data_IF_139766938091
#
_entry.id   IF_139766938091
#
_cell.length_a   1.000
_cell.length_b   1.000
_cell.length_c   1.000
_cell.angle_alpha   90.00
_cell.angle_beta   90.00
_cell.angle_gamma   90.00
#
_symmetry.space_group_name_H-M   'P 1'
#
loop_
_entity.id
_entity.type
_entity.pdbx_description
1 polymer ?
#
# COMPACT_ATOMS: atom_id res chain seq x y z
N UNK A 1 4.36 9.33 -1.18
CA UNK A 1 2.77 9.10 -0.87
C UNK A 1 1.88 9.77 0.25
N UNK A 2 0.74 10.99 -0.25
CA UNK A 2 0.50 11.69 0.47
C UNK A 2 -0.97 11.18 1.65
N UNK A 3 -1.26 12.07 2.43
CA UNK A 3 -2.32 11.71 3.52
C UNK A 3 -3.49 13.19 3.21
N UNK A 4 -4.42 12.64 3.22
CA UNK A 4 -5.68 13.21 3.09
C UNK A 4 -6.40 12.91 4.23
N UNK A 5 -6.58 14.38 5.29
CA UNK A 5 -7.70 14.39 6.23
C UNK A 5 -9.08 14.61 5.68
N UNK A 6 -9.65 14.04 5.95
CA UNK A 6 -11.77 14.71 5.43
C UNK A 6 -11.76 15.54 6.70
N UNK A 7 -11.35 15.60 7.76
CA UNK A 7 -12.37 16.32 8.75
C UNK A 7 -11.31 18.24 8.10
N UNK A 8 -10.35 18.12 7.59
CA UNK A 8 -9.40 19.58 7.36
C UNK A 8 -10.01 19.51 5.90
N UNK A 9 -10.56 18.43 5.29
CA UNK A 9 -11.23 19.03 3.78
C UNK A 9 -12.61 19.65 4.25
N UNK A 10 -13.04 19.14 4.88
CA UNK A 10 -14.29 19.52 5.36
C UNK A 10 -14.53 21.20 5.58
N UNK A 11 -13.78 21.83 6.97
CA UNK A 11 -13.17 22.83 7.21
C UNK A 11 -12.74 23.70 6.07
N UNK A 12 -11.89 23.25 5.58
CA UNK A 12 -11.47 24.27 3.91
C UNK A 12 -12.37 24.77 3.25
N UNK A 13 -13.50 23.42 3.13
CA UNK A 13 -14.23 24.09 1.89
C UNK A 13 -15.48 23.68 2.49
N UNK A 14 -15.94 23.96 3.65
CA UNK A 14 -17.22 24.59 3.98
C UNK A 14 -18.09 23.22 3.80
N UNK A 15 -17.95 21.48 3.62
CA UNK A 15 -19.00 21.22 2.91
C UNK A 15 -19.34 20.20 4.59
N UNK A 16 -20.29 19.44 4.63
CA UNK A 16 -20.30 18.31 5.33
C UNK A 16 -19.11 17.12 5.15
N UNK A 17 -19.63 16.34 6.00
CA UNK A 17 -18.95 14.89 5.92
C UNK A 17 -19.01 14.23 5.01
N UNK A 18 -20.23 13.71 4.29
CA UNK A 18 -21.18 13.14 3.03
C UNK A 18 -20.61 13.67 1.72
N UNK A 19 -20.64 15.17 1.98
CA UNK A 19 -20.13 15.84 0.95
C UNK A 19 -18.63 16.02 0.35
N UNK A 20 -17.68 15.63 1.98
CA UNK A 20 -16.20 15.48 1.23
C UNK A 20 -15.97 13.94 0.70
N UNK A 21 -16.65 13.20 1.51
CA UNK A 21 -16.40 11.70 1.02
C UNK A 21 -16.70 11.69 -0.50
N UNK A 22 -17.85 12.30 -0.85
CA UNK A 22 -18.34 12.07 -2.40
C UNK A 22 -17.13 12.88 -3.47
N UNK A 23 -16.71 13.93 -2.99
CA UNK A 23 -15.47 14.54 -3.38
C UNK A 23 -14.65 13.96 -3.70
N UNK A 24 -13.79 12.62 -2.58
CA UNK A 24 -13.23 12.00 -2.74
C UNK A 24 -13.44 11.31 -3.51
N UNK A 25 -14.33 10.04 -3.70
CA UNK A 25 -14.93 9.00 -4.84
C UNK A 25 -15.00 9.47 -6.22
N UNK A 26 -16.06 10.67 -6.26
CA UNK A 26 -15.26 11.31 -7.69
C UNK A 26 -14.04 11.43 -8.17
N UNK A 27 -12.92 11.74 -7.74
CA UNK A 27 -11.31 12.08 -7.91
C UNK A 27 -10.99 10.27 -8.12
N UNK A 28 -11.50 9.61 -7.38
CA UNK A 28 -10.96 8.36 -7.20
C UNK A 28 -11.49 7.52 -8.67
N UNK A 29 -12.87 7.84 -8.86
CA UNK A 29 -13.55 7.45 -9.78
C UNK A 29 -12.93 7.96 -11.37
N UNK A 30 -12.79 8.89 -11.18
CA UNK A 30 -12.54 9.47 -13.00
C UNK A 30 -10.87 9.01 -12.63
N UNK A 31 -9.99 8.79 -11.65
CA UNK A 31 -8.65 8.48 -12.05
C UNK A 31 -7.88 9.43 -11.23
N UNK A 32 -7.87 10.91 -11.16
CA UNK A 32 -7.37 11.87 -10.39
C UNK A 32 -6.46 11.26 -9.67
N UNK A 33 -7.06 11.24 -8.23
CA UNK A 33 -6.67 10.35 -7.32
C UNK A 33 -6.32 8.56 -7.34
N UNK A 34 -5.27 8.46 -6.56
CA UNK A 34 -5.47 6.47 -6.26
C UNK A 34 -4.99 6.76 -4.70
N UNK A 35 -5.68 5.67 -4.52
CA UNK A 35 -5.71 4.98 -2.76
C UNK A 35 -6.33 3.52 -3.10
N UNK A 36 -5.05 3.21 -2.46
CA UNK A 36 -5.52 1.26 -1.99
C UNK A 36 -6.59 0.90 -0.96
N UNK A 37 -7.09 2.19 -0.15
CA UNK A 37 -8.20 2.09 0.55
C UNK A 37 -9.07 3.24 0.27
N UNK A 38 -10.38 2.19 0.44
CA UNK A 38 -11.85 3.05 0.32
C UNK A 38 -11.89 4.17 1.21
N UNK A 39 -12.37 5.21 0.85
CA UNK A 39 -12.46 6.41 1.83
C UNK A 39 -13.76 6.18 2.62
N UNK A 40 -14.73 5.51 2.36
CA UNK A 40 -15.61 4.86 2.81
C UNK A 40 -15.55 4.23 4.27
N UNK A 41 -14.59 3.18 4.49
CA UNK A 41 -14.34 2.56 5.59
C UNK A 41 -13.36 3.68 6.81
N UNK A 42 -13.06 4.99 6.43
CA UNK A 42 -12.29 5.78 7.03
C UNK A 42 -13.47 6.12 8.73
N UNK A 43 -13.04 5.99 9.46
CA UNK A 43 -13.80 6.77 10.69
C UNK A 43 -12.85 8.15 11.36
N UNK A 44 -13.21 8.58 11.96
CA UNK A 44 -13.34 10.02 12.37
C UNK A 44 -11.48 10.46 12.73
N UNK A 45 -10.93 11.76 12.16
CA UNK A 45 -9.46 11.49 12.06
C UNK A 45 -8.38 11.09 11.42
N UNK A 46 -8.87 10.05 11.10
CA UNK A 46 -8.21 9.13 9.75
C UNK A 46 -7.80 9.77 8.34
N UNK A 47 -6.04 8.84 8.31
CA UNK A 47 -5.80 9.84 7.27
C UNK A 47 -6.02 8.84 5.91
N UNK A 48 -6.61 9.28 4.81
CA UNK A 48 -6.48 8.64 3.57
C UNK A 48 -5.30 8.51 2.49
N UNK A 49 -4.43 7.73 2.89
CA UNK A 49 -3.35 7.55 1.90
C UNK A 49 -3.49 7.54 0.29
N UNK A 50 -3.29 8.69 -0.06
CA UNK A 50 -3.56 8.88 -1.69
C UNK A 50 -2.27 9.40 -2.51
N UNK A 51 -2.27 8.91 -3.72
CA UNK A 51 -1.45 10.01 -4.93
C UNK A 51 -2.55 10.88 -5.82
N UNK A 52 -2.56 11.82 -6.02
CA UNK A 52 -2.84 12.25 -6.94
C UNK A 52 -2.03 13.09 -8.33
N UNK A 53 -2.61 12.58 -9.24
CA UNK A 53 -1.90 12.64 -10.80
C UNK A 53 -1.05 14.31 -11.35
N UNK A 54 -1.48 15.15 -10.16
CA UNK A 54 -1.11 16.22 -10.66
C UNK A 54 0.30 16.08 -9.82
N UNK A 55 0.33 15.92 -8.92
CA UNK A 55 1.28 15.97 -7.63
C UNK A 55 2.31 15.09 -7.91
N UNK A 56 2.99 14.93 -8.69
CA UNK A 56 4.18 13.67 -8.87
C UNK A 56 5.03 14.02 -8.06
N UNK A 57 5.51 12.54 -7.20
CA UNK A 57 6.57 12.62 -6.47
C UNK A 57 8.34 13.36 -7.05
N UNK A 58 8.97 13.70 -6.61
CA UNK A 58 9.84 14.57 -6.53
C UNK A 58 11.09 13.74 -7.76
N UNK A 59 11.04 12.88 -7.61
CA UNK A 59 11.96 12.07 -8.33
C UNK A 59 10.91 10.78 -8.78
N UNK A 60 11.19 10.26 -10.45
CA UNK A 60 10.54 8.86 -10.76
C UNK A 60 10.40 7.94 -10.57
N UNK A 61 11.82 7.88 -9.80
CA UNK A 61 12.69 6.45 -9.17
C UNK A 61 11.93 6.12 -7.83
N UNK A 62 11.12 6.76 -7.02
CA UNK A 62 10.34 6.59 -6.09
C UNK A 62 9.55 5.59 -6.40
N UNK A 63 9.42 4.37 -5.88
CA UNK A 63 8.74 3.55 -5.83
C UNK A 63 7.10 3.71 -5.52
N UNK A 64 6.48 4.62 -5.92
CA UNK A 64 5.25 4.25 -5.62
C UNK A 64 4.12 3.54 -6.83
N UNK A 65 2.76 4.05 -6.78
CA UNK A 65 1.90 3.75 -8.16
C UNK A 65 2.09 5.07 -8.67
N UNK A 66 1.79 4.89 -9.98
CA UNK A 66 1.54 6.07 -11.17
C UNK A 66 0.43 5.95 -12.09
N UNK A 67 0.05 7.31 -12.35
CA UNK A 67 -0.59 7.49 -13.65
C UNK A 67 -0.13 7.24 -14.93
N UNK A 68 -1.14 6.79 -16.08
CA UNK A 68 -0.65 6.77 -17.21
C UNK A 68 -2.16 7.18 -18.26
N UNK A 69 -1.85 8.17 -18.71
CA UNK A 69 -3.38 8.64 -19.58
C UNK A 69 -4.11 7.66 -20.36
N UNK A 70 -5.54 7.32 -20.03
CA UNK A 70 -6.47 6.36 -20.43
C UNK A 70 -6.37 6.34 -21.44
N UNK A 71 -5.96 7.15 -22.91
CA UNK A 71 -5.33 7.08 -24.23
C UNK A 71 -3.94 6.27 -24.47
N UNK A 72 -2.92 6.71 -23.65
CA UNK A 72 -1.81 5.98 -23.98
C UNK A 72 -1.68 4.58 -22.92
N UNK A 73 -2.61 4.18 -22.64
CA UNK A 73 -2.51 2.81 -22.26
C UNK A 73 -3.44 2.09 -23.39
N UNK A 74 -4.28 2.69 -23.94
CA UNK A 74 -4.97 1.48 -25.27
C UNK A 74 -3.53 1.71 -26.16
N UNK A 75 -3.63 0.17 -26.02
CA UNK A 75 -2.52 -0.34 -26.98
C UNK A 75 -1.62 -1.07 -26.26
N UNK A 76 -1.19 -0.62 -25.20
CA UNK A 76 -0.34 -1.49 -24.48
C UNK A 76 -0.43 -2.96 -24.37
N UNK A 77 0.46 -3.92 -24.98
CA UNK A 77 -0.06 -5.34 -24.54
C UNK A 77 1.28 -5.73 -23.37
N UNK A 78 0.56 -6.13 -22.15
CA UNK A 78 1.76 -6.30 -21.13
C UNK A 78 2.51 -7.49 -21.55
N UNK A 79 2.51 -8.42 -22.76
CA UNK A 79 2.95 -9.41 -23.26
C UNK A 79 4.14 -8.55 -24.32
N UNK A 80 3.66 -7.65 -24.34
CA UNK A 80 5.28 -6.65 -25.52
C UNK A 80 6.43 -6.77 -24.65
N UNK A 81 7.65 -7.01 -24.90
CA UNK A 81 8.84 -6.63 -24.28
C UNK A 81 9.10 -5.06 -24.53
N UNK A 82 8.86 -4.64 -24.96
CA UNK A 82 8.76 -2.97 -25.52
C UNK A 82 7.60 -1.96 -24.72
N UNK A 83 6.78 -2.70 -24.07
CA UNK A 83 5.67 -2.23 -22.89
C UNK A 83 6.46 -1.60 -21.77
N UNK A 84 7.92 -2.11 -21.16
CA UNK A 84 7.90 -1.82 -19.97
C UNK A 84 8.94 -0.71 -20.17
N UNK A 85 9.71 -0.52 -21.50
CA UNK A 85 10.14 0.49 -21.63
C UNK A 85 9.18 1.93 -21.80
N UNK A 86 7.84 1.72 -22.77
CA UNK A 86 6.99 2.57 -22.56
C UNK A 86 6.51 3.40 -21.34
N UNK A 87 6.42 2.61 -20.56
CA UNK A 87 5.59 2.53 -19.24
C UNK A 87 6.79 3.60 -17.82
N UNK A 88 7.97 3.10 -18.28
CA UNK A 88 9.05 3.94 -17.78
C UNK A 88 8.98 4.79 -18.28
N UNK A 89 9.20 5.49 -19.46
CA UNK A 89 8.76 6.59 -20.37
C UNK A 89 7.54 7.33 -19.60
N UNK A 90 6.89 6.97 -19.74
CA UNK A 90 5.48 7.53 -19.04
C UNK A 90 5.70 8.13 -17.55
N UNK A 91 5.91 6.81 -16.62
CA UNK A 91 6.54 7.58 -15.41
C UNK A 91 7.20 8.63 -15.39
N UNK A 92 8.69 8.82 -15.86
CA UNK A 92 9.53 9.90 -16.08
C UNK A 92 8.61 11.30 -16.36
N UNK A 93 7.77 10.84 -17.88
CA UNK A 93 7.33 12.36 -18.13
C UNK A 93 6.84 12.75 -17.02
N UNK A 94 5.57 12.10 -16.64
CA UNK A 94 4.86 12.59 -15.21
C UNK A 94 5.64 13.15 -14.00
N UNK A 95 6.92 12.76 -13.63
CA UNK A 95 7.27 13.73 -12.67
C UNK A 95 8.26 14.46 -12.94
N UNK A 96 8.62 14.47 -14.53
CA UNK A 96 9.89 15.98 -14.35
C UNK A 96 9.01 17.01 -15.57
N UNK A 97 7.60 16.22 -15.92
CA UNK A 97 7.25 17.46 -16.67
C UNK A 97 7.96 17.68 -18.24
N UNK A 98 7.39 18.32 -19.24
CA UNK A 98 8.66 18.90 -20.82
C UNK A 98 9.78 19.26 -20.54
N UNK A 99 10.15 19.55 -18.80
CA UNK A 99 10.85 20.82 -18.76
C UNK A 99 12.19 20.09 -18.36
N UNK A 100 12.26 19.12 -17.71
CA UNK A 100 13.65 18.58 -17.52
C UNK A 100 13.53 17.24 -17.33
N UNK A 101 14.70 17.00 -17.98
CA UNK A 101 15.47 15.46 -18.70
C UNK A 101 15.86 14.97 -17.38
N UNK A 102 15.29 13.16 -17.03
CA UNK A 102 16.49 12.71 -16.60
C UNK A 102 17.38 12.07 -17.37
N UNK A 103 18.36 12.17 -16.11
CA UNK A 103 20.11 11.53 -16.50
C UNK A 103 19.73 9.98 -16.67
N UNK A 104 20.95 9.48 -17.42
CA UNK A 104 20.57 8.14 -17.65
C UNK A 104 20.97 6.94 -16.06
N UNK A 105 21.22 7.39 -15.20
CA UNK A 105 20.98 6.52 -14.11
C UNK A 105 19.59 6.42 -13.73
N UNK A 106 19.14 7.65 -13.81
CA UNK A 106 17.75 7.78 -13.11
C UNK A 106 16.68 6.55 -13.98
N UNK A 107 17.13 6.69 -15.54
CA UNK A 107 16.32 6.39 -16.24
C UNK A 107 16.75 5.02 -15.98
N UNK A 108 17.95 4.45 -16.45
CA UNK A 108 18.07 2.92 -15.94
C UNK A 108 17.52 2.51 -14.89
N UNK A 109 16.99 3.27 -13.63
CA UNK A 109 17.00 3.02 -12.27
C UNK A 109 15.18 2.96 -12.36
N UNK A 110 14.41 3.61 -13.26
CA UNK A 110 12.83 3.96 -13.80
C UNK A 110 13.08 2.33 -14.68
N UNK A 111 13.39 2.22 -15.25
CA UNK A 111 13.52 0.74 -16.24
C UNK A 111 13.19 -0.34 -15.26
N UNK A 112 14.27 -0.80 -14.61
CA UNK A 112 14.33 -1.78 -13.71
C UNK A 112 13.35 -1.73 -12.78
N UNK A 113 12.71 -0.58 -11.99
CA UNK A 113 11.42 -1.24 -11.53
C UNK A 113 9.84 -1.31 -11.79
N UNK A 114 10.50 -1.45 -12.98
CA UNK A 114 8.84 -1.47 -13.83
C UNK A 114 8.42 -2.87 -13.62
N UNK A 115 9.45 -3.96 -12.91
CA UNK A 115 9.58 -5.45 -12.72
C UNK A 115 8.10 -5.43 -11.48
N UNK A 116 7.99 -4.64 -10.78
CA UNK A 116 7.70 -4.12 -9.16
C UNK A 116 6.22 -4.17 -10.26
N UNK A 117 5.90 -3.94 -10.77
CA UNK A 117 4.39 -2.90 -11.23
C UNK A 117 3.37 -4.19 -12.06
N UNK A 118 2.06 -4.24 -11.84
CA UNK A 118 1.48 -4.50 -12.89
C UNK A 118 0.41 -3.23 -13.59
N UNK A 119 0.20 -3.81 -14.72
CA UNK A 119 -0.60 -2.98 -15.84
C UNK A 119 -1.97 -3.89 -15.54
N UNK A 120 -2.88 -3.56 -15.01
CA UNK A 120 -4.50 -3.73 -15.16
C UNK A 120 -4.58 -3.82 -16.21
N UNK A 121 -6.09 -4.31 -16.65
CA UNK A 121 -7.21 -4.22 -17.88
C UNK A 121 -7.25 -2.98 -18.49
N UNK A 122 -7.14 -2.29 -18.95
CA UNK A 122 -7.46 -1.00 -19.70
C UNK A 122 -9.50 -0.76 -18.83
N UNK A 123 -9.35 -0.17 -17.92
CA UNK A 123 -10.69 0.30 -17.59
C UNK A 123 -11.13 1.44 -18.80
N UNK A 124 -12.53 0.98 -19.53
CA UNK A 124 -13.47 2.13 -20.67
C UNK A 124 -13.55 3.66 -19.55
N UNK A 125 -13.21 4.20 -20.76
CA UNK A 125 -14.00 5.87 -19.67
C UNK A 125 -12.60 6.58 -18.58
N UNK A 126 -11.77 5.93 -18.38
CA UNK A 126 -11.17 6.97 -17.34
C UNK A 126 -10.04 8.18 -17.69
N UNK A 127 -9.62 8.92 -16.99
CA UNK A 127 -9.09 9.80 -17.84
C UNK A 127 -7.30 9.56 -17.38
N UNK A 128 -7.53 8.70 -16.47
CA UNK A 128 -5.98 8.23 -16.11
C UNK A 128 -5.98 6.90 -15.58
N UNK A 129 -5.25 5.94 -16.45
CA UNK A 129 -5.08 4.56 -15.12
C UNK A 129 -4.05 4.38 -14.58
N UNK A 130 -3.79 4.27 -13.46
CA UNK A 130 -2.81 4.09 -12.26
C UNK A 130 -2.27 2.35 -12.53
N UNK A 131 -0.77 2.48 -13.02
CA UNK A 131 0.14 1.23 -12.46
C UNK A 131 0.14 1.37 -10.79
N UNK A 132 -0.19 0.04 -10.45
CA UNK A 132 -0.39 -0.30 -8.82
C UNK A 132 1.30 -1.14 -8.72
N UNK A 133 1.56 -0.92 -7.62
CA UNK A 133 2.97 -2.00 -7.15
C UNK A 133 2.47 -3.42 -6.92
N UNK A 134 3.19 -4.42 -7.72
CA UNK A 134 2.37 -5.72 -7.78
C UNK A 134 2.65 -6.58 -6.31
N UNK A 135 1.82 -6.89 -5.59
CA UNK A 135 1.58 -7.18 -4.52
C UNK A 135 2.79 -8.43 -4.06
N UNK A 136 3.07 -9.29 -4.83
CA UNK A 136 3.96 -10.54 -4.74
C UNK A 136 5.41 -9.68 -5.09
N UNK A 137 5.69 -9.41 -5.92
CA UNK A 137 7.55 -8.71 -5.98
C UNK A 137 7.40 -7.69 -5.76
N UNK A 138 6.57 -6.72 -5.54
CA UNK A 138 7.35 -5.30 -4.76
C UNK A 138 7.82 -5.22 -3.54
N UNK A 139 8.82 -4.23 -3.38
CA UNK A 139 9.15 -3.83 -2.13
C UNK A 139 8.62 -4.17 -0.65
N UNK A 140 8.67 -4.26 0.36
CA UNK A 140 7.86 -4.81 1.25
C UNK A 140 7.81 -3.12 1.66
N UNK A 141 8.41 -2.02 2.05
CA UNK A 141 8.22 -0.50 2.54
C UNK A 141 7.28 -0.04 1.67
N UNK A 142 7.65 0.59 0.49
CA UNK A 142 6.57 0.83 -0.90
C UNK A 142 5.35 0.29 -1.03
N UNK A 143 4.80 -0.97 -0.70
CA UNK A 143 3.68 -1.83 -0.31
C UNK A 143 3.05 -1.04 1.17
N UNK A 144 3.47 -0.76 1.99
CA UNK A 144 3.08 -0.81 3.51
C UNK A 144 2.59 0.92 3.22
N UNK A 145 3.72 1.40 3.03
CA UNK A 145 3.14 3.11 2.53
C UNK A 145 1.98 3.53 2.11
N UNK A 146 1.85 2.42 1.33
CA UNK A 146 -0.31 2.30 0.83
C UNK A 146 -1.12 2.02 1.50
N UNK A 147 -0.71 1.63 3.41
CA UNK A 147 -1.30 1.31 3.76
C UNK A 147 -1.16 2.14 5.27
N UNK A 148 -0.28 1.61 5.99
CA UNK A 148 -0.10 1.72 7.30
C UNK A 148 -0.08 3.47 7.27
N UNK A 149 -0.09 4.47 6.84
CA UNK A 149 -0.21 6.37 6.84
C UNK A 149 -1.65 6.20 7.34
N UNK A 150 -2.66 5.48 7.00
CA UNK A 150 -3.92 5.74 7.52
C UNK A 150 -3.88 5.48 9.24
N UNK A 151 -3.11 5.06 9.89
CA UNK A 151 -3.00 4.87 11.52
C UNK A 151 -2.21 5.43 11.95
N UNK A 152 -1.34 7.05 11.22
CA UNK A 152 -0.57 7.79 11.98
C UNK A 152 -1.09 8.65 13.20
N UNK A 153 -2.24 8.86 13.36
CA UNK A 153 -2.56 9.15 14.29
C UNK A 153 -3.10 8.04 15.92
N UNK A 154 -2.91 7.33 15.49
CA UNK A 154 -2.92 5.78 16.57
C UNK A 154 -1.72 5.28 17.43
N UNK A 155 -0.49 6.38 16.33
CA UNK A 155 0.97 6.29 16.53
C UNK A 155 1.36 6.16 18.24
N UNK A 156 1.94 5.14 18.26
CA UNK A 156 2.92 4.96 19.69
C UNK A 156 4.01 5.90 19.55
N UNK A 157 4.21 6.57 20.80
CA UNK A 157 5.04 7.60 20.87
C UNK A 157 6.59 7.27 20.89
N UNK A 158 6.89 5.51 21.06
CA UNK A 158 7.86 3.97 21.82
C UNK A 158 7.52 3.07 21.09
N UNK A 159 7.76 3.30 19.96
CA UNK A 159 8.07 1.84 19.23
C UNK A 159 8.37 0.69 19.69
N UNK A 160 8.16 -0.73 19.73
CA UNK A 160 8.93 -2.24 20.22
C UNK A 160 8.76 -2.88 19.05
N UNK A 161 9.69 -3.90 19.05
CA UNK A 161 9.72 -4.58 17.92
C UNK A 161 8.50 -5.73 18.12
N UNK A 162 8.24 -6.31 17.07
CA UNK A 162 7.13 -7.03 16.96
C UNK A 162 7.21 -8.28 17.56
N UNK A 163 6.96 -9.05 18.29
CA UNK A 163 7.10 -10.37 19.43
C UNK A 163 5.87 -11.51 19.00
N UNK A 164 6.58 -12.62 18.97
CA UNK A 164 5.51 -13.68 18.73
C UNK A 164 4.81 -13.55 20.44
N UNK A 165 3.32 -14.03 20.54
CA UNK A 165 2.98 -13.86 21.94
C UNK A 165 3.24 -15.00 22.70
N UNK A 166 3.12 -15.43 24.00
CA UNK A 166 3.91 -15.92 24.76
C UNK A 166 3.14 -16.32 25.50
N UNK A 167 2.26 -14.91 26.27
CA UNK A 167 1.70 -14.96 27.26
C UNK A 167 -0.27 -14.42 27.12
N UNK A 168 -0.15 -13.49 26.90
CA UNK A 168 -1.39 -13.16 25.71
C UNK A 168 -1.92 -13.69 24.96
N UNK A 169 -3.00 -13.64 24.66
CA UNK A 169 -3.84 -13.80 23.13
C UNK A 169 -3.29 -12.94 21.91
N UNK A 170 -2.86 -13.15 20.94
CA UNK A 170 -2.08 -12.32 19.80
C UNK A 170 -1.77 -13.36 18.76
N UNK A 171 -0.80 -12.59 17.21
CA UNK A 171 -0.54 -13.25 16.40
C UNK A 171 0.70 -12.44 15.80
N UNK A 172 1.15 -13.05 15.69
CA UNK A 172 2.75 -12.28 14.51
C UNK A 172 3.05 -13.26 13.40
N UNK A 173 3.43 -12.68 12.55
CA UNK A 173 3.67 -13.09 11.17
C UNK A 173 4.66 -12.52 10.67
N UNK A 174 5.43 -12.79 10.00
CA UNK A 174 6.75 -12.60 9.22
C UNK A 174 7.08 -13.15 7.89
N UNK A 175 7.76 -12.23 7.06
CA UNK A 175 7.66 -12.54 5.47
C UNK A 175 8.85 -13.69 5.54
N UNK A 176 8.35 -14.95 4.81
CA UNK A 176 9.52 -16.31 4.81
C UNK A 176 10.74 -15.59 4.08
N UNK A 177 10.84 -14.90 3.50
CA UNK A 177 12.11 -14.62 2.40
C UNK A 177 11.90 -12.55 2.28
N UNK A 178 13.49 -12.26 2.63
CA UNK A 178 13.49 -10.94 2.42
C UNK A 178 13.53 -10.42 0.74
N UNK A 179 12.85 -9.44 1.21
CA UNK A 179 12.55 -8.55 -0.47
C UNK A 179 13.86 -8.34 -1.17
N UNK A 180 13.94 -7.96 -2.33
CA UNK A 180 14.83 -7.64 -2.86
C UNK A 180 16.07 -6.30 -2.91
N UNK A 181 15.50 -5.89 -1.54
CA UNK A 181 15.77 -4.57 -0.77
C UNK A 181 17.02 -5.03 0.33
N UNK A 182 16.65 -6.55 0.76
CA UNK A 182 17.12 -7.30 1.81
C UNK A 182 16.60 -7.04 3.41
N UNK A 183 15.23 -6.24 2.65
CA UNK A 183 14.38 -6.54 3.77
C UNK A 183 13.16 -7.59 4.21
N UNK A 184 13.07 -8.06 5.73
CA UNK A 184 11.95 -8.72 5.96
C UNK A 184 11.05 -8.18 6.77
N UNK A 185 10.02 -8.56 6.46
CA UNK A 185 8.54 -7.86 7.13
C UNK A 185 8.51 -8.40 8.06
N UNK A 186 8.01 -7.93 9.90
CA UNK A 186 7.45 -8.30 10.55
C UNK A 186 6.51 -8.11 11.23
N UNK A 187 5.53 -8.69 11.83
CA UNK A 187 4.65 -7.24 12.63
C UNK A 187 4.17 -8.24 13.56
N UNK A 188 3.35 -7.73 14.72
CA UNK A 188 2.63 -8.88 15.37
C UNK A 188 1.69 -7.75 16.57
N UNK A 189 0.47 -8.47 16.86
CA UNK A 189 -0.74 -7.84 17.47
C UNK A 189 -0.84 -8.69 18.92
N UNK A 190 -1.36 -7.95 20.13
CA UNK A 190 -1.63 -8.69 21.31
C UNK A 190 -2.60 -7.81 22.02
N UNK A 191 -3.55 -8.12 22.72
CA UNK A 191 -4.55 -6.86 23.33
C UNK A 191 -4.03 -6.75 25.15
N UNK A 192 -4.17 -5.41 25.18
CA UNK A 192 -4.00 -4.82 25.95
C UNK A 192 -5.18 -3.78 26.60
N UNK A 193 -6.33 -4.19 27.50
CA UNK A 193 -7.74 -3.34 27.81
C UNK A 193 -8.04 -4.33 26.63
N UNK A 194 -8.82 -3.02 26.54
CA UNK A 194 -10.06 -3.08 25.28
C UNK A 194 -9.21 -3.16 23.93
N UNK A 195 -7.54 -2.79 24.12
CA UNK A 195 -7.59 -2.14 22.96
C UNK A 195 -6.11 -3.19 22.06
N UNK A 196 -5.82 -3.32 21.11
CA UNK A 196 -4.95 -3.58 20.70
C UNK A 196 -3.42 -3.37 19.81
N UNK A 197 -2.63 -3.75 20.31
CA UNK A 197 -1.56 -2.86 19.76
C UNK A 197 -0.57 -4.04 19.01
N UNK A 198 -1.01 -3.22 17.43
CA UNK A 198 -0.15 -3.75 16.60
C UNK A 198 0.94 -3.12 16.30
N UNK A 199 2.72 -3.72 16.44
CA UNK A 199 3.63 -3.61 15.81
C UNK A 199 4.12 -4.31 14.39
N UNK A 200 5.00 -3.07 13.95
CA UNK A 200 5.02 -3.59 12.33
C UNK A 200 6.49 -3.16 12.52
N UNK A 201 7.58 -4.09 11.95
CA UNK A 201 8.92 -3.65 11.76
C UNK A 201 9.47 -4.43 9.94
N UNK A 202 10.59 -3.64 9.45
CA UNK A 202 11.17 -3.76 8.27
C UNK A 202 12.58 -4.25 8.68
N UNK A 203 12.87 -5.08 8.58
CA UNK A 203 14.51 -5.46 9.35
C UNK A 203 15.29 -6.00 8.15
N UNK A 204 16.34 -5.52 8.10
CA UNK A 204 17.82 -5.94 7.09
C UNK A 204 18.90 -5.74 8.18
N UNK A 205 20.22 -6.19 7.59
CA UNK A 205 21.49 -5.72 8.08
C UNK A 205 22.01 -4.65 9.19
N UNK A 206 21.22 -3.48 8.85
CA UNK A 206 21.13 -2.24 9.49
C UNK A 206 20.12 -1.86 9.64
N UNK A 207 19.04 -1.87 8.55
CA UNK A 207 17.56 -0.74 8.49
C UNK A 207 16.33 -1.65 9.46
N UNK A 208 15.98 -0.99 10.80
CA UNK A 208 14.86 -1.43 11.40
C UNK A 208 14.16 0.19 11.35
N UNK A 209 12.87 -0.38 10.26
CA UNK A 209 11.56 0.89 10.33
C UNK A 209 10.74 -0.10 11.03
N UNK A 210 10.77 0.70 12.24
CA UNK A 210 9.86 0.80 13.69
C UNK A 210 8.13 1.48 13.38
N UNK A 211 7.20 0.79 13.56
CA UNK A 211 6.11 1.84 13.94
C UNK A 211 4.90 1.20 14.68
N UNK A 212 4.59 1.06 16.18
CA UNK A 212 3.59 0.79 16.72
C UNK A 212 1.85 1.52 16.79
N UNK A 213 1.43 0.56 16.49
CA UNK A 213 -0.19 1.66 16.86
C UNK A 213 -1.40 0.95 18.21
N UNK A 214 -2.01 1.95 18.73
CA UNK A 214 -2.87 1.27 19.45
C UNK A 214 -4.35 1.20 19.03
N UNK A 215 -4.93 0.56 18.54
CA UNK A 215 -6.28 0.27 17.64
C UNK A 215 -7.21 -0.90 18.65
N UNK A 216 -8.89 0.36 18.16
CA UNK A 216 -9.44 -0.48 18.97
C UNK A 216 -9.71 -1.95 17.80
N UNK A 217 -10.93 -2.69 18.43
CA UNK A 217 -10.93 -4.11 17.49
C UNK A 217 -11.50 -4.16 16.30
N UNK A 218 -12.47 -3.35 15.65
CA UNK A 218 -12.81 -3.01 14.24
C UNK A 218 -11.40 -2.36 13.80
N UNK A 219 -10.95 -1.36 14.39
CA UNK A 219 -9.68 -1.13 13.21
C UNK A 219 -8.85 -1.66 13.03
N UNK A 220 -8.35 -2.84 13.81
CA UNK A 220 -7.70 -3.77 13.79
C UNK A 220 -8.15 -4.57 13.09
N UNK A 221 -9.37 -4.80 12.63
CA UNK A 221 -9.45 -5.93 11.70
C UNK A 221 -9.08 -5.75 10.63
N UNK A 222 -9.79 -4.40 10.09
CA UNK A 222 -10.11 -3.50 9.02
C UNK A 222 -8.23 -3.46 8.20
N UNK A 223 -7.29 -3.04 9.28
CA UNK A 223 -6.02 -3.12 8.76
C UNK A 223 -5.04 -4.58 8.39
N UNK A 224 -5.42 -5.30 9.40
CA UNK A 224 -4.90 -6.64 9.56
C UNK A 224 -5.59 -7.30 7.85
N UNK A 225 -6.89 -7.03 7.62
CA UNK A 225 -7.38 -7.49 6.08
C UNK A 225 -6.20 -6.97 4.78
N UNK A 226 -6.55 -5.35 5.12
CA UNK A 226 -5.82 -4.90 4.19
C UNK A 226 -4.43 -5.32 4.23
N UNK A 227 -3.48 -5.63 5.21
CA UNK A 227 -2.36 -6.64 5.29
C UNK A 227 -2.23 -7.48 4.73
N UNK A 228 -3.14 -8.70 5.08
CA UNK A 228 -2.73 -9.82 4.57
C UNK A 228 -3.58 -10.16 3.14
N UNK A 229 -4.04 -8.97 2.54
CA UNK A 229 -4.38 -8.67 1.02
C UNK A 229 -3.41 -8.45 -0.02
N UNK A 230 -2.50 -7.47 0.87
CA UNK A 230 -1.52 -7.10 0.36
C UNK A 230 -0.18 -7.85 0.35
N UNK A 231 -0.01 -8.58 1.08
CA UNK A 231 1.53 -9.32 1.29
C UNK A 231 1.29 -10.60 2.30
N UNK A 232 -0.17 -10.73 2.19
CA UNK A 232 -0.47 -12.39 3.07
C UNK A 232 0.02 -13.62 2.20
N UNK A 233 0.71 -13.80 0.94
CA UNK A 233 0.55 -15.01 0.49
C UNK A 233 2.28 -14.84 0.72
N UNK A 234 3.21 -13.53 1.28
CA UNK A 234 4.60 -13.77 1.70
C UNK A 234 4.86 -13.92 2.89
N UNK A 235 3.85 -13.95 3.62
CA UNK A 235 3.55 -14.52 5.35
C UNK A 235 3.18 -15.57 6.37
N UNK A 236 4.45 -15.67 6.96
CA UNK A 236 4.27 -17.15 7.59
C UNK A 236 3.59 -16.87 9.24
N UNK A 237 3.49 -17.50 9.72
CA UNK A 237 3.03 -17.58 10.86
C UNK A 237 4.55 -17.17 12.03
N UNK A 238 5.12 -16.29 12.88
CA UNK A 238 6.02 -16.69 13.37
C UNK A 238 5.87 -17.32 14.72
N UNK A 239 6.12 -18.21 15.00
CA UNK A 239 5.57 -19.33 16.08
C UNK A 239 6.69 -19.02 16.89
N UNK A 240 7.00 -19.80 18.05
CA UNK A 240 8.20 -19.59 18.87
C UNK A 240 8.22 -20.95 19.03
N UNK A 241 10.12 -21.20 19.08
CA UNK A 241 10.55 -22.33 19.07
C UNK A 241 11.15 -23.39 17.64
N UNK A 242 12.42 -23.96 18.24
CA UNK A 242 12.65 -24.51 16.71
C UNK A 242 11.86 -25.84 16.25
N UNK A 243 10.87 -25.83 15.97
CA UNK A 243 9.96 -26.63 15.35
C UNK A 243 9.46 -27.10 13.96
N UNK A 244 9.45 -28.16 13.31
CA UNK A 244 9.28 -28.01 11.86
C UNK A 244 7.76 -27.86 11.71
N UNK A 245 7.54 -27.14 10.37
CA UNK A 245 6.19 -26.31 10.13
C UNK A 245 5.00 -27.84 9.74
N UNK A 246 3.89 -27.01 10.63
CA UNK A 246 2.60 -27.66 10.23
C UNK A 246 1.98 -26.39 8.98
N UNK A 247 2.03 -26.82 8.20
CA UNK A 247 0.88 -26.59 7.10
C UNK A 247 -0.75 -25.96 7.76
N UNK A 248 -1.18 -25.50 8.50
CA UNK A 248 -2.93 -25.16 7.82
C UNK A 248 -2.74 -23.59 8.42
N UNK A 249 -3.25 -22.92 7.40
CA UNK A 249 -4.40 -21.97 7.41
C UNK A 249 -5.85 -22.26 8.63
N UNK A 250 -5.94 -21.60 9.89
CA UNK A 250 -7.52 -21.50 10.22
C UNK A 250 -7.52 -20.29 10.31
N UNK A 251 -8.20 -19.68 9.26
CA UNK A 251 -9.53 -18.43 9.64
C UNK A 251 -10.11 -18.57 8.07
N UNK A 252 -11.38 -18.00 7.80
CA UNK A 252 -12.32 -17.91 7.00
C UNK A 252 -11.88 -16.59 6.11
N UNK A 253 -10.76 -17.12 4.97
CA UNK A 253 -10.96 -15.96 4.41
C UNK A 253 -12.30 -15.87 3.51
N UNK A 254 -12.58 -14.56 3.60
CA UNK A 254 -13.62 -14.13 2.81
C UNK A 254 -13.58 -14.14 1.26
N UNK A 255 -13.90 -15.27 0.83
CA UNK A 255 -13.71 -15.08 -1.00
C UNK A 255 -15.24 -14.93 -1.15
N UNK A 256 -15.26 -13.40 -1.95
CA UNK A 256 -15.89 -13.18 -2.94
C UNK A 256 -17.18 -14.10 -3.82
N UNK A 257 -18.37 -13.98 -3.65
CA UNK A 257 -19.34 -15.32 -4.26
C UNK A 257 -18.75 -14.74 -5.56
N UNK A 258 -17.93 -15.83 -6.32
CA UNK A 258 -18.45 -16.42 -7.87
C UNK A 258 -19.90 -15.82 -8.48
N UNK A 259 -20.06 -15.08 -8.72
CA UNK A 259 -21.48 -14.51 -9.46
C UNK A 259 -21.71 -15.85 -10.71
N UNK A 260 -22.62 -16.78 -10.25
CA UNK A 260 -22.89 -17.55 -11.10
C UNK A 260 -24.01 -16.95 -12.22
N UNK A 261 -23.60 -16.98 -13.70
CA UNK A 261 -24.27 -17.22 -14.76
C UNK A 261 -25.05 -16.30 -15.06
#
# INVERSE_FOLDING_TARGET
METLDLNALMRRRGISHAQARDWVRRRLKDGRFWSRLNPDLLKDGELLPYMDAQRPPASPAALVPFPVSGTACRGLDPGDPECLDLLAGHKIRWCYSSRRQAGPAVRQRVHRQMVYYTLPPSPAGRTWQWLELNPETAPFFPLLNTVLPVLNQYALGQPQPPRPPRKKPGEAWRSAQPDDFGLTLGWSAHGEGDDIILAVALVGHKIMWLRNWRLGSDRYAFVRQQLFYLVGNRLEPWLTGNWPRPNSFRGMVYRKPKSGK
#
